data_IF_866580171131
#
_entry.id   IF_866580171131
#
_cell.length_a   1.000
_cell.length_b   1.000
_cell.length_c   1.000
_cell.angle_alpha   90.00
_cell.angle_beta   90.00
_cell.angle_gamma   90.00
#
_symmetry.space_group_name_H-M   'P 1'
#
loop_
_entity.id
_entity.type
_entity.pdbx_description
1 polymer ?
#
# COMPACT_ATOMS: atom_id res chain seq x y z
N UNK A 1 -5.39 9.04 -0.35
CA UNK A 1 -5.04 7.96 -0.03
C UNK A 1 -5.45 6.80 -1.01
N UNK A 2 -4.95 6.15 -1.53
CA UNK A 2 -4.85 5.47 -2.76
C UNK A 2 -5.21 4.12 -3.37
N UNK A 3 -5.07 3.34 -1.79
CA UNK A 3 -5.84 1.60 -1.86
C UNK A 3 -6.60 1.33 -2.23
N UNK A 4 -7.43 2.22 -1.42
CA UNK A 4 -9.38 1.28 -1.69
C UNK A 4 -9.85 2.15 -3.12
N UNK A 5 -9.22 3.09 -3.62
CA UNK A 5 -9.40 3.73 -4.78
C UNK A 5 -9.30 2.53 -6.15
N UNK A 6 -7.89 1.93 -6.32
CA UNK A 6 -7.09 1.18 -6.60
C UNK A 6 -8.33 -0.26 -6.57
N UNK A 7 -8.29 -0.50 -5.78
CA UNK A 7 -9.52 -2.09 -5.55
C UNK A 7 -10.58 -1.43 -6.39
N UNK A 8 -11.36 -0.43 -5.80
CA UNK A 8 -12.83 -0.52 -6.09
C UNK A 8 -12.72 0.14 -8.10
N UNK A 9 -11.60 0.44 -8.36
CA UNK A 9 -11.88 0.35 -9.90
C UNK A 9 -11.41 -0.22 -11.06
N UNK A 10 -10.63 -1.25 -10.45
CA UNK A 10 -10.04 -2.83 -10.91
C UNK A 10 -11.81 -3.44 -10.59
N UNK A 11 -12.43 -3.84 -9.72
CA UNK A 11 -13.60 -4.38 -9.38
C UNK A 11 -14.57 -3.98 -10.67
N UNK A 12 -14.95 -2.18 -10.48
CA UNK A 12 -15.91 -1.41 -11.44
C UNK A 12 -15.54 -1.53 -12.81
N UNK A 13 -14.10 -2.53 -13.30
CA UNK A 13 -13.51 -2.87 -14.58
C UNK A 13 -13.94 -4.59 -14.82
N UNK A 14 -14.92 -5.21 -13.88
CA UNK A 14 -15.19 -6.13 -14.20
C UNK A 14 -14.38 -7.53 -13.59
N UNK A 15 -12.89 -7.01 -13.03
CA UNK A 15 -11.90 -8.17 -12.39
C UNK A 15 -12.92 -8.23 -10.93
N UNK A 16 -12.94 -9.71 -11.12
CA UNK A 16 -12.65 -10.04 -9.46
C UNK A 16 -11.73 -10.37 -8.69
N UNK A 17 -12.20 -10.00 -7.79
CA UNK A 17 -10.52 -9.96 -7.08
C UNK A 17 -10.50 -10.90 -5.84
N UNK A 18 -9.51 -12.19 -5.65
CA UNK A 18 -9.84 -13.64 -4.95
C UNK A 18 -9.37 -13.61 -3.72
N UNK A 19 -8.24 -12.56 -3.53
CA UNK A 19 -7.51 -11.90 -2.31
C UNK A 19 -6.70 -10.84 -2.38
N UNK A 20 -6.40 -10.56 -1.29
CA UNK A 20 -5.83 -9.22 -0.98
C UNK A 20 -5.12 -9.33 -0.19
N UNK A 21 -3.61 -9.22 -0.80
CA UNK A 21 -2.19 -8.94 0.31
C UNK A 21 -1.57 -8.00 0.76
N UNK A 22 -1.30 -7.57 1.49
CA UNK A 22 -1.20 -6.24 2.38
C UNK A 22 0.48 -7.16 2.32
N UNK A 23 1.84 -6.28 1.13
CA UNK A 23 3.34 -6.76 1.24
C UNK A 23 3.55 -4.84 1.71
N UNK A 24 3.09 -4.07 2.35
CA UNK A 24 3.98 -3.12 3.60
C UNK A 24 4.92 -3.53 3.96
N UNK A 25 6.13 -3.21 3.47
CA UNK A 25 7.33 -3.71 4.20
C UNK A 25 7.55 -3.02 5.27
N UNK A 26 8.25 -3.77 6.08
CA UNK A 26 8.69 -4.32 7.97
C UNK A 26 9.82 -4.46 8.10
N UNK A 27 10.86 -2.99 8.34
CA UNK A 27 12.27 -3.00 8.64
C UNK A 27 13.00 -4.07 9.62
N UNK A 28 13.36 -4.82 9.05
CA UNK A 28 14.37 -5.92 10.37
C UNK A 28 15.28 -5.13 10.52
N UNK A 29 15.73 -3.77 11.30
CA UNK A 29 16.86 -2.97 11.79
C UNK A 29 17.62 -2.85 10.53
N UNK A 30 16.89 -2.48 9.38
CA UNK A 30 17.44 -2.23 7.89
C UNK A 30 18.16 -0.54 7.85
N UNK A 31 18.22 0.10 6.67
CA UNK A 31 18.24 1.22 6.73
C UNK A 31 17.56 2.34 7.56
N UNK A 32 18.37 3.39 8.50
CA UNK A 32 18.01 4.58 9.11
C UNK A 32 16.74 5.13 8.43
N UNK A 33 15.79 5.46 8.70
CA UNK A 33 14.78 5.90 8.40
C UNK A 33 15.23 7.58 8.39
N UNK A 34 14.61 8.27 7.12
CA UNK A 34 15.22 9.91 6.81
C UNK A 34 14.93 10.80 8.19
N UNK A 35 15.55 11.59 8.94
CA UNK A 35 14.99 12.66 9.60
C UNK A 35 14.16 12.78 9.75
N UNK A 36 13.23 13.10 10.50
CA UNK A 36 11.87 13.28 10.64
C UNK A 36 12.15 15.55 10.27
N UNK A 37 11.21 16.24 9.43
CA UNK A 37 10.79 16.85 9.07
C UNK A 37 10.38 18.11 10.36
N UNK A 38 10.94 18.97 9.93
CA UNK A 38 10.21 20.06 10.92
C UNK A 38 9.98 21.25 10.45
N UNK A 39 8.48 20.79 9.52
CA UNK A 39 7.41 21.11 8.83
C UNK A 39 6.39 21.02 9.30
#
# INVERSE_FOLDING_TARGET
PGRETAIRSLQAAGLEILSIKDVTPIPHNGCRPPKRRRV
#
